data_IF_403226763678
#
_entry.id   IF_403226763678
#
_cell.length_a   1.000
_cell.length_b   1.000
_cell.length_c   1.000
_cell.angle_alpha   90.00
_cell.angle_beta   90.00
_cell.angle_gamma   90.00
#
_symmetry.space_group_name_H-M   'P 1'
#
loop_
_entity.id
_entity.type
_entity.pdbx_description
1 polymer ?
#
# COMPACT_ATOMS: atom_id res chain seq x y z
N UNK A 1 -4.00 11.45 3.67
CA UNK A 1 -3.43 11.60 5.17
C UNK A 1 -2.04 11.23 5.47
N UNK A 2 -1.66 10.23 5.08
CA UNK A 2 0.03 9.62 5.56
C UNK A 2 0.76 10.60 5.24
N UNK A 3 0.54 11.26 3.86
CA UNK A 3 1.62 11.95 3.21
C UNK A 3 1.84 13.39 3.52
N UNK A 4 0.95 13.98 4.66
CA UNK A 4 0.85 15.45 4.55
C UNK A 4 0.91 16.35 4.53
N UNK A 5 0.84 16.56 2.97
CA UNK A 5 1.21 16.97 1.34
C UNK A 5 3.03 17.22 1.64
N UNK A 6 3.35 16.01 1.76
CA UNK A 6 4.71 16.14 1.42
C UNK A 6 5.09 15.98 -0.16
N UNK A 7 3.98 15.20 -0.78
CA UNK A 7 4.02 15.24 -2.05
C UNK A 7 4.21 16.57 -3.05
N UNK A 8 3.53 17.55 -2.23
CA UNK A 8 3.69 18.97 -2.97
C UNK A 8 5.19 19.47 -2.06
N UNK A 9 4.77 19.40 -1.52
CA UNK A 9 6.96 19.74 -1.21
C UNK A 9 8.03 19.27 -1.56
N UNK A 10 7.67 17.75 -2.22
CA UNK A 10 8.76 17.07 -3.02
C UNK A 10 8.77 18.01 -4.26
N UNK A 11 7.40 18.32 -4.92
CA UNK A 11 7.47 18.87 -6.15
C UNK A 11 8.14 20.01 -6.28
N UNK A 12 8.40 20.76 -5.41
CA UNK A 12 8.80 22.41 -4.91
C UNK A 12 10.29 22.20 -4.93
N UNK A 13 10.64 21.40 -3.98
CA UNK A 13 11.88 21.04 -3.41
C UNK A 13 12.84 20.31 -4.36
N UNK A 14 12.34 19.47 -5.35
CA UNK A 14 12.85 18.52 -5.36
C UNK A 14 13.34 19.05 -7.22
N UNK A 15 12.40 19.93 -7.72
CA UNK A 15 12.50 21.12 -9.03
C UNK A 15 13.70 21.57 -9.31
N UNK A 16 14.76 21.81 -7.67
CA UNK A 16 15.77 22.61 -7.67
C UNK A 16 16.98 21.69 -7.29
N UNK A 17 18.21 21.53 -7.86
CA UNK A 17 19.74 21.08 -8.07
C UNK A 17 19.49 19.82 -7.21
N UNK A 18 18.99 19.45 -5.78
CA UNK A 18 19.27 18.42 -5.37
C UNK A 18 17.66 16.98 -5.06
N UNK A 19 17.42 16.64 -5.85
CA UNK A 19 16.44 15.83 -5.97
C UNK A 19 16.04 14.59 -5.48
N UNK A 20 17.81 13.88 -5.87
CA UNK A 20 17.84 12.60 -4.83
C UNK A 20 18.19 12.89 -3.48
N UNK A 21 18.69 13.87 -2.96
CA UNK A 21 18.22 14.28 -1.41
C UNK A 21 17.15 14.18 -0.86
N UNK A 22 16.46 15.40 -1.31
CA UNK A 22 14.80 15.56 -0.98
C UNK A 22 14.31 14.08 -1.44
N UNK A 23 14.07 13.40 -2.10
CA UNK A 23 13.58 12.00 -2.18
C UNK A 23 14.04 11.08 -1.19
N UNK A 24 15.18 11.06 -0.65
CA UNK A 24 15.73 10.27 0.11
C UNK A 24 15.30 10.88 1.76
N UNK A 25 15.41 12.08 1.84
CA UNK A 25 14.91 12.51 3.27
C UNK A 25 12.92 12.63 2.92
N UNK A 26 12.19 12.62 2.35
CA UNK A 26 10.72 12.69 2.26
C UNK A 26 10.63 11.36 2.40
N UNK A 27 10.80 10.66 1.39
CA UNK A 27 10.72 9.23 1.31
C UNK A 27 11.13 8.15 2.87
N UNK A 28 12.23 8.78 3.88
CA UNK A 28 12.19 8.16 4.79
C UNK A 28 11.31 8.96 6.12
N UNK A 29 10.91 10.15 5.90
CA UNK A 29 9.95 10.72 6.56
C UNK A 29 8.35 10.04 6.44
N UNK A 30 8.19 9.61 5.38
CA UNK A 30 6.71 8.85 4.66
C UNK A 30 7.17 7.79 5.73
N UNK A 31 8.15 6.81 5.31
CA UNK A 31 8.29 5.76 6.01
C UNK A 31 8.09 5.26 7.40
N UNK A 32 8.92 6.46 8.20
CA UNK A 32 8.29 6.91 9.37
C UNK A 32 7.34 6.78 9.99
N UNK A 33 6.57 7.65 9.77
CA UNK A 33 5.49 8.13 9.95
C UNK A 33 4.38 7.07 9.65
N UNK A 34 4.52 6.37 8.36
CA UNK A 34 3.30 5.68 7.93
C UNK A 34 3.35 3.99 8.71
N UNK A 35 4.99 3.89 9.03
CA UNK A 35 5.23 2.48 10.17
C UNK A 35 4.53 2.84 11.55
N UNK A 36 5.05 4.61 12.13
CA UNK A 36 4.68 5.12 13.42
C UNK A 36 3.24 4.74 13.49
N UNK A 37 2.13 5.12 12.23
CA UNK A 37 0.64 4.75 11.92
C UNK A 37 0.33 3.47 11.99
N UNK A 38 1.23 2.90 11.84
CA UNK A 38 1.01 1.31 11.10
C UNK A 38 0.92 0.38 12.79
N UNK A 39 2.08 0.85 13.74
CA UNK A 39 2.39 -0.05 14.77
C UNK A 39 1.29 0.68 15.94
N UNK A 40 1.06 1.88 15.52
CA UNK A 40 -0.40 2.48 16.60
C UNK A 40 -1.51 1.44 16.24
N UNK A 41 -1.86 1.53 14.72
CA UNK A 41 -3.32 0.43 15.08
C UNK A 41 -2.96 -0.84 14.85
N UNK A 42 -1.68 -1.26 14.85
CA UNK A 42 -1.71 -2.98 15.62
C UNK A 42 -1.73 -2.62 16.46
N UNK A 43 -0.97 -2.37 17.36
CA UNK A 43 -1.62 -2.35 18.70
C UNK A 43 -2.60 -2.42 19.38
N UNK A 44 -3.13 -1.22 19.20
CA UNK A 44 -4.40 -0.61 19.41
C UNK A 44 -5.54 -1.43 18.60
N UNK A 45 -4.97 -3.16 17.52
CA UNK A 45 -6.34 -3.37 16.78
C UNK A 45 -7.72 -3.56 17.25
N UNK A 46 -7.26 -4.48 18.98
CA UNK A 46 -8.13 -5.16 19.96
C UNK A 46 -9.45 -3.88 20.23
N UNK A 47 -9.26 -3.20 21.08
CA UNK A 47 -10.12 -2.01 21.47
C UNK A 47 -10.34 -1.09 20.30
N UNK A 48 -9.94 -0.88 19.29
CA UNK A 48 -10.60 -0.21 17.95
C UNK A 48 -11.65 -0.83 17.71
N UNK A 49 -11.37 -2.00 17.33
CA UNK A 49 -12.23 -2.71 16.83
C UNK A 49 -13.64 -3.20 17.47
N UNK A 50 -13.12 -3.34 18.99
CA UNK A 50 -14.20 -3.12 19.78
C UNK A 50 -14.82 -2.42 19.91
N UNK A 51 -14.60 -0.66 20.00
CA UNK A 51 -15.17 0.27 19.88
C UNK A 51 -16.10 0.58 18.58
N UNK A 52 -15.76 0.41 17.48
CA UNK A 52 -16.12 0.10 15.86
C UNK A 52 -17.45 -0.57 16.35
N UNK A 53 -17.48 -1.65 17.09
CA UNK A 53 -18.88 -2.98 17.05
C UNK A 53 -18.13 -4.10 16.08
N UNK A 54 -17.22 -4.58 16.08
CA UNK A 54 -16.68 -5.71 14.59
C UNK A 54 -15.83 -6.50 15.82
N UNK A 55 -15.88 -7.09 16.97
CA UNK A 55 -15.43 -7.65 17.60
C UNK A 55 -14.97 -9.16 16.81
N UNK A 56 -13.73 -9.70 16.86
CA UNK A 56 -13.46 -11.02 16.00
C UNK A 56 -12.51 -10.53 14.78
N UNK A 57 -12.87 -9.11 14.43
CA UNK A 57 -12.48 -8.38 13.41
C UNK A 57 -10.76 -7.53 13.14
N UNK A 58 -10.07 -8.13 13.82
CA UNK A 58 -9.06 -7.61 14.00
C UNK A 58 -7.97 -6.89 12.45
N UNK A 59 -8.00 -8.40 12.19
CA UNK A 59 -7.16 -8.40 10.75
C UNK A 59 -7.34 -7.59 9.65
N UNK A 60 -8.25 -7.11 9.78
CA UNK A 60 -8.99 -5.88 8.72
C UNK A 60 -8.67 -4.66 9.41
N UNK A 61 -8.83 -4.21 10.19
CA UNK A 61 -8.36 -2.98 10.92
C UNK A 61 -6.24 -2.88 10.47
N UNK A 62 -5.77 -4.76 10.77
CA UNK A 62 -4.38 -4.56 10.58
C UNK A 62 -3.98 -4.16 8.87
N UNK A 63 -4.86 -5.01 7.74
CA UNK A 63 -4.71 -5.22 6.06
C UNK A 63 -4.99 -3.72 6.10
N UNK A 64 -5.93 -3.05 5.89
CA UNK A 64 -6.61 -1.49 5.99
C UNK A 64 -5.44 -0.63 6.70
N UNK A 65 -4.69 -1.12 7.89
CA UNK A 65 -3.47 -0.13 7.99
C UNK A 65 -2.49 -0.12 7.16
N UNK A 66 -1.77 -1.53 6.94
CA UNK A 66 -0.96 -1.65 6.00
C UNK A 66 -1.51 -1.41 4.80
N UNK A 67 -2.80 -1.25 4.06
CA UNK A 67 -2.75 -0.92 2.58
C UNK A 67 -2.73 0.74 2.74
N UNK A 68 -3.15 1.45 3.77
CA UNK A 68 -2.96 2.47 3.67
C UNK A 68 -1.55 3.40 4.07
N UNK A 69 -0.75 2.13 4.60
CA UNK A 69 0.95 3.00 4.66
C UNK A 69 1.70 2.48 3.14
N UNK A 70 1.10 1.56 2.64
CA UNK A 70 1.99 1.03 1.51
C UNK A 70 1.35 2.04 0.47
N UNK A 71 -0.06 2.60 0.27
CA UNK A 71 -0.26 3.67 -0.25
C UNK A 71 0.21 5.09 -0.30
N UNK A 72 0.65 5.69 0.78
CA UNK A 72 1.68 6.87 1.47
C UNK A 72 2.96 6.56 1.08
N UNK A 73 3.80 5.27 1.29
CA UNK A 73 4.88 5.05 1.13
C UNK A 73 5.35 5.07 -0.58
N UNK A 74 4.10 4.33 -1.16
CA UNK A 74 4.26 4.54 -3.11
C UNK A 74 4.26 6.00 -3.52
N UNK A 75 3.46 7.30 -2.55
CA UNK A 75 3.16 8.32 -3.21
C UNK A 75 4.34 8.75 -3.95
N UNK A 76 5.55 8.87 -3.01
CA UNK A 76 6.28 9.87 -3.44
C UNK A 76 7.61 9.18 -4.90
N UNK A 77 7.81 7.82 -4.66
CA UNK A 77 7.91 7.18 -6.16
C UNK A 77 6.99 7.31 -7.09
N UNK A 78 5.61 7.75 -7.15
CA UNK A 78 4.84 8.11 -8.25
C UNK A 78 4.86 9.42 -8.56
N UNK A 79 5.16 10.23 -7.45
CA UNK A 79 5.55 12.09 -7.87
C UNK A 79 6.80 11.93 -8.31
N UNK A 80 7.85 11.35 -8.19
CA UNK A 80 8.94 11.38 -9.03
C UNK A 80 9.18 10.88 -9.69
N UNK A 81 8.33 9.81 -10.49
CA UNK A 81 7.99 9.82 -11.85
C UNK A 81 7.19 10.79 -12.60
N UNK A 82 6.73 11.22 -12.12
CA UNK A 82 5.71 12.83 -12.92
C UNK A 82 7.13 13.78 -12.91
N UNK A 83 7.41 14.20 -12.16
CA UNK A 83 9.05 15.31 -11.89
C UNK A 83 9.83 15.09 -13.08
N UNK A 84 10.05 13.28 -13.41
CA UNK A 84 11.12 12.92 -14.00
C UNK A 84 10.37 12.54 -15.84
N UNK A 85 9.00 13.36 -15.57
CA UNK A 85 8.40 13.35 -17.22
C UNK A 85 8.15 12.16 -17.77
N UNK A 86 7.81 11.11 -16.98
CA UNK A 86 7.65 9.36 -17.38
C UNK A 86 5.61 9.07 -17.43
N UNK A 87 5.21 9.55 -17.98
CA UNK A 87 3.61 9.68 -17.74
C UNK A 87 3.18 8.25 -18.10
N UNK A 88 4.27 7.18 -19.16
CA UNK A 88 3.53 6.65 -19.52
C UNK A 88 3.91 4.78 -18.65
N UNK A 89 5.13 4.92 -17.90
CA UNK A 89 5.43 4.43 -16.66
C UNK A 89 4.66 4.14 -15.41
N UNK A 90 4.15 6.00 -14.77
CA UNK A 90 2.90 5.91 -14.15
C UNK A 90 1.96 5.51 -14.45
N UNK A 91 1.30 5.67 -15.62
CA UNK A 91 0.37 4.78 -16.31
C UNK A 91 0.05 3.56 -16.07
N UNK A 92 1.53 2.92 -16.69
CA UNK A 92 1.31 1.47 -16.60
C UNK A 92 1.18 0.74 -15.61
N UNK A 93 2.20 1.26 -14.53
CA UNK A 93 2.14 0.54 -12.81
C UNK A 93 1.15 0.96 -12.39
N UNK A 94 0.25 2.42 -12.34
CA UNK A 94 -1.13 2.61 -11.68
C UNK A 94 -2.20 1.04 -12.43
N UNK A 95 -2.33 1.09 -14.03
CA UNK A 95 -3.25 0.42 -14.49
C UNK A 95 -3.25 -0.96 -13.98
N UNK A 96 -1.56 -1.53 -13.66
CA UNK A 96 -1.33 -2.85 -13.26
C UNK A 96 -1.68 -3.43 -12.09
N UNK A 97 -1.85 -2.27 -11.20
CA UNK A 97 -2.11 -2.52 -9.75
C UNK A 97 -4.16 -2.47 -9.36
N UNK A 98 -4.20 -1.72 -10.64
CA UNK A 98 -6.17 -1.81 -10.75
C UNK A 98 -6.39 -3.08 -11.25
N UNK A 99 -5.66 -3.51 -12.29
CA UNK A 99 -6.25 -4.50 -13.21
C UNK A 99 -5.90 -5.81 -12.15
N UNK A 100 -4.69 -5.95 -11.57
CA UNK A 100 -4.27 -7.21 -10.41
C UNK A 100 -4.87 -7.25 -9.37
N UNK A 101 -5.42 -5.91 -8.84
CA UNK A 101 -6.86 -5.46 -7.81
C UNK A 101 -8.23 -6.28 -8.15
N UNK A 102 -8.55 -6.14 -8.98
CA UNK A 102 -9.80 -6.79 -9.84
C UNK A 102 -10.18 -8.08 -9.91
N UNK A 103 -8.47 -8.64 -10.68
CA UNK A 103 -8.58 -9.83 -10.72
C UNK A 103 -8.49 -11.14 -9.84
N UNK A 104 -7.83 -9.98 -8.59
CA UNK A 104 -7.86 -11.05 -7.41
C UNK A 104 -9.23 -11.09 -6.62
N UNK A 105 -9.57 -9.91 -6.61
CA UNK A 105 -11.30 -9.64 -5.66
C UNK A 105 -12.44 -10.75 -7.17
N UNK A 106 -11.91 -11.16 -8.35
CA UNK A 106 -12.81 -11.72 -9.02
C UNK A 106 -12.14 -13.00 -8.95
N UNK A 107 -11.26 -13.52 -8.33
CA UNK A 107 -10.52 -14.75 -8.16
C UNK A 107 -11.20 -15.35 -6.68
N UNK A 108 -10.81 -14.60 -5.86
CA UNK A 108 -10.69 -14.63 -4.33
C UNK A 108 -12.80 -14.58 -4.41
N UNK A 109 -13.66 -14.00 -4.63
CA UNK A 109 -15.09 -13.85 -4.36
C UNK A 109 -16.02 -14.27 -5.40
N UNK A 110 -15.42 -14.62 -6.16
CA UNK A 110 -16.22 -15.55 -7.54
C UNK A 110 -15.90 -17.11 -7.63
N UNK A 111 -14.14 -16.87 -8.42
CA UNK A 111 -13.73 -18.42 -8.10
C UNK A 111 -13.55 -19.66 -7.08
N UNK A 112 -12.97 -18.85 -6.32
CA UNK A 112 -12.87 -19.55 -4.97
C UNK A 112 -13.97 -19.79 -3.87
N UNK A 113 -14.98 -19.42 -4.41
CA UNK A 113 -16.15 -19.20 -3.28
C UNK A 113 -17.18 -20.46 -4.30
N UNK A 114 -17.19 -20.29 -5.81
CA UNK A 114 -17.71 -21.12 -6.50
C UNK A 114 -17.41 -22.51 -6.26
N UNK A 115 -16.07 -23.09 -6.63
CA UNK A 115 -15.59 -23.86 -6.55
C UNK A 115 -15.50 -24.89 -5.04
N UNK A 116 -15.40 -23.87 -4.20
CA UNK A 116 -15.36 -24.43 -2.38
C UNK A 116 -16.93 -25.03 -2.46
N UNK A 117 -18.18 -24.23 -3.39
CA UNK A 117 -19.57 -24.73 -3.36
C UNK A 117 -19.63 -25.58 -4.36
N UNK A 118 -18.51 -26.31 -4.82
CA UNK A 118 -18.70 -27.81 -6.07
C UNK A 118 -19.68 -26.93 -7.08
N UNK A 119 -19.60 -26.17 -7.44
CA UNK A 119 -19.66 -25.96 -8.87
C UNK A 119 -19.59 -26.20 -9.91
N UNK A 120 -18.31 -26.00 -9.85
CA UNK A 120 -17.32 -26.20 -11.50
C UNK A 120 -16.06 -26.63 -10.78
N UNK A 121 -15.07 -27.24 -11.68
CA UNK A 121 -13.39 -27.69 -11.26
C UNK A 121 -13.34 -28.00 -9.66
N UNK A 122 -13.94 -29.11 -9.65
CA UNK A 122 -14.23 -29.82 -8.59
C UNK A 122 -13.01 -30.30 -8.12
N UNK A 123 -12.10 -30.87 -9.02
CA UNK A 123 -10.44 -31.33 -8.84
C UNK A 123 -9.66 -30.12 -7.83
N UNK A 124 -10.04 -28.91 -8.63
CA UNK A 124 -9.02 -28.10 -7.66
C UNK A 124 -9.79 -27.50 -5.90
N UNK A 125 -10.68 -28.56 -5.75
CA UNK A 125 -11.33 -28.10 -4.04
C UNK A 125 -10.64 -28.40 -3.14
N UNK A 126 -9.65 -29.58 -3.10
CA UNK A 126 -8.27 -29.56 -1.58
C UNK A 126 -7.86 -28.58 -1.84
N UNK A 127 -7.01 -27.81 -2.72
CA UNK A 127 -6.00 -26.50 -3.12
C UNK A 127 -6.90 -25.37 -2.35
N UNK A 128 -8.46 -25.21 -2.84
CA UNK A 128 -9.21 -24.14 -2.56
C UNK A 128 -9.81 -24.09 -1.26
N UNK A 129 -9.77 -25.84 -0.57
CA UNK A 129 -10.47 -25.73 1.30
C UNK A 129 -9.19 -24.84 1.84
N UNK A 130 -7.65 -25.11 1.36
CA UNK A 130 -6.94 -24.04 2.09
C UNK A 130 -6.89 -22.84 2.01
N UNK A 131 -6.89 -22.59 0.94
CA UNK A 131 -6.86 -20.67 0.75
C UNK A 131 -7.76 -20.31 1.39
N UNK A 132 -9.48 -20.94 0.94
CA UNK A 132 -10.85 -19.98 0.75
C UNK A 132 -11.48 -20.66 2.06
N UNK A 133 -11.45 -19.47 3.18
CA UNK A 133 -12.40 -19.73 3.97
C UNK A 133 -13.47 -19.06 4.12
N UNK A 134 -14.94 -19.72 3.88
CA UNK A 134 -15.89 -18.86 4.09
C UNK A 134 -16.36 -17.43 4.76
N UNK A 135 -15.58 -17.71 6.00
CA UNK A 135 -16.07 -17.18 7.39
C UNK A 135 -14.93 -15.87 7.36
N UNK A 136 -14.00 -15.54 6.11
CA UNK A 136 -13.16 -14.56 5.72
C UNK A 136 -14.03 -13.33 5.47
N UNK A 137 -15.06 -13.51 4.17
CA UNK A 137 -15.81 -12.64 3.73
C UNK A 137 -15.25 -11.35 3.17
N UNK A 138 -15.46 -10.48 3.32
CA UNK A 138 -15.17 -8.88 3.20
C UNK A 138 -13.55 -9.07 3.27
N UNK A 139 -13.28 -9.93 4.23
CA UNK A 139 -11.71 -9.30 4.53
C UNK A 139 -10.65 -10.12 3.31
N UNK A 140 -11.05 -10.85 2.28
CA UNK A 140 -10.45 -11.24 0.84
C UNK A 140 -10.76 -9.89 -0.01
N UNK A 141 -11.28 -9.15 0.24
CA UNK A 141 -10.93 -7.78 -0.60
C UNK A 141 -10.21 -7.02 -0.19
N UNK A 142 -9.60 -6.61 1.80
CA UNK A 142 -8.35 -6.10 1.89
C UNK A 142 -7.03 -6.46 1.67
N UNK A 143 -7.51 -8.18 1.80
CA UNK A 143 -6.03 -8.95 0.91
C UNK A 143 -5.62 -8.85 -0.45
N UNK A 144 -7.09 -9.02 -1.00
CA UNK A 144 -6.39 -8.33 -2.59
C UNK A 144 -6.23 -7.14 -2.76
N UNK A 145 -6.59 -6.14 -2.30
CA UNK A 145 -5.84 -4.97 -1.87
C UNK A 145 -4.64 -4.78 -1.53
N UNK A 146 -4.20 -5.65 -0.60
CA UNK A 146 -3.02 -5.44 0.12
C UNK A 146 -1.79 -6.15 -1.22
N UNK A 147 -1.99 -7.12 -1.24
CA UNK A 147 -1.54 -8.06 -2.66
C UNK A 147 -1.13 -6.85 -4.05
N UNK A 148 -2.14 -6.61 -4.47
CA UNK A 148 -1.78 -5.50 -5.51
C UNK A 148 -1.30 -4.02 -5.16
N UNK A 149 -1.32 -3.84 -3.64
CA UNK A 149 -0.20 -2.71 -3.63
C UNK A 149 1.40 -3.01 -3.21
N UNK A 150 1.21 -4.35 -2.42
CA UNK A 150 2.74 -5.19 -2.41
C UNK A 150 3.17 -5.30 -3.85
N UNK A 151 2.48 -5.55 -4.97
CA UNK A 151 2.86 -5.38 -6.73
C UNK A 151 3.94 -3.93 -7.00
N UNK A 152 3.49 -2.92 -6.15
CA UNK A 152 4.43 -1.64 -6.41
C UNK A 152 5.73 -1.84 -5.92
N UNK A 153 5.85 -2.51 -5.55
CA UNK A 153 7.53 -3.03 -4.80
C UNK A 153 8.44 -3.40 -5.43
N UNK A 154 8.31 -4.58 -6.51
CA UNK A 154 8.69 -5.03 -7.28
C UNK A 154 8.51 -3.93 -8.77
N UNK A 155 7.57 -3.39 -9.39
CA UNK A 155 7.58 -3.01 -10.34
C UNK A 155 7.67 -1.32 -10.63
N UNK A 156 7.72 -0.65 -8.93
CA UNK A 156 9.32 0.70 -8.94
C UNK A 156 10.64 0.16 -8.02
N UNK A 157 10.87 -1.13 -8.36
CA UNK A 157 12.32 -1.59 -7.50
C UNK A 157 13.07 -0.60 -8.06
N UNK A 158 13.25 -0.01 -8.99
CA UNK A 158 14.85 0.54 -9.85
C UNK A 158 14.27 1.89 -8.82
N UNK A 159 13.45 2.74 -8.32
CA UNK A 159 13.40 4.15 -7.00
C UNK A 159 13.62 3.40 -6.07
N UNK A 160 13.12 2.08 -5.80
CA UNK A 160 13.64 2.04 -4.14
C UNK A 160 14.88 1.67 -3.83
N UNK A 161 15.74 0.97 -5.09
CA UNK A 161 17.07 0.46 -4.84
C UNK A 161 17.94 1.17 -4.92
N UNK A 162 17.29 2.67 -5.11
CA UNK A 162 18.40 4.07 -5.76
C UNK A 162 18.11 4.94 -3.78
N UNK A 163 16.88 4.26 -3.07
CA UNK A 163 16.71 4.61 -1.85
C UNK A 163 17.63 4.90 -0.64
N UNK A 164 18.17 5.66 -0.19
CA UNK A 164 18.93 5.30 1.13
C UNK A 164 18.39 6.18 2.35
N UNK A 165 17.94 5.02 3.14
CA UNK A 165 17.52 6.55 4.55
C UNK A 165 18.45 7.39 5.14
N UNK A 166 17.41 8.89 4.83
CA UNK A 166 18.58 9.87 5.21
C UNK A 166 17.56 10.64 6.53
N UNK A 167 17.96 11.13 7.58
CA UNK A 167 17.39 11.69 8.41
C UNK A 167 18.00 12.90 9.02
N UNK A 168 17.69 14.38 8.14
CA UNK A 168 18.44 15.57 8.61
C UNK A 168 17.51 16.61 8.91
N UNK A 169 17.45 16.87 10.10
CA UNK A 169 16.55 17.60 10.84
C UNK A 169 16.72 19.28 10.27
N UNK A 170 17.88 19.66 9.79
CA UNK A 170 17.79 20.95 9.37
C UNK A 170 17.69 20.76 8.00
N UNK A 171 17.46 20.05 6.92
CA UNK A 171 17.27 19.79 5.84
C UNK A 171 15.27 19.51 5.61
N UNK A 172 14.69 19.01 6.95
CA UNK A 172 13.54 18.54 7.05
C UNK A 172 12.70 19.38 7.96
N UNK A 173 13.75 20.46 8.31
CA UNK A 173 12.35 21.86 8.60
C UNK A 173 11.75 22.37 7.98
N UNK A 174 12.17 23.01 6.99
CA UNK A 174 11.71 23.49 5.64
C UNK A 174 10.57 22.87 4.94
N UNK A 175 10.68 21.22 5.15
CA UNK A 175 9.78 20.44 4.48
C UNK A 175 8.42 20.42 5.35
N UNK A 176 8.56 20.43 6.40
CA UNK A 176 7.72 20.25 7.20
C UNK A 176 6.64 21.70 7.32
N UNK A 177 7.50 22.56 7.56
CA UNK A 177 6.67 24.44 7.77
C UNK A 177 6.15 24.27 6.41
N UNK A 178 5.91 23.76 5.12
CA UNK A 178 4.99 24.52 4.04
C UNK A 178 3.83 23.68 3.90
#
# INVERSE_FOLDING_TARGET
LYTFGMETSFFRFASRDNSKQYYNLILSAVIAVSGAFTLFFVLFATPLINLLGYPGRESYLVMLALVVALDGIVAIPFARLRLERKPRRFAFVRMANILLNVLLNVFFLLFCRDIHAGKYLTFLQPVVHVIYKPEFGVGYVFLANLIANLAFIPLLWDLFRDFRFRFDAAAFRPVWLY
#
